data_IF_768875740182
#
_entry.id   IF_768875740182
#
_cell.length_a   1.000
_cell.length_b   1.000
_cell.length_c   1.000
_cell.angle_alpha   90.00
_cell.angle_beta   90.00
_cell.angle_gamma   90.00
#
_symmetry.space_group_name_H-M   'P 1'
#
loop_
_entity.id
_entity.type
_entity.pdbx_description
1 polymer ?
#
# COMPACT_ATOMS: atom_id res chain seq x y z
N UNK A 1 -6.29 16.33 -5.05
CA UNK A 1 -5.68 17.37 -4.52
C UNK A 1 -6.25 17.82 -4.30
N UNK A 2 -7.51 18.33 -4.12
CA UNK A 2 -7.98 19.06 -3.33
C UNK A 2 -8.29 18.32 -2.09
N UNK A 3 -8.23 17.22 -1.10
CA UNK A 3 -7.73 16.53 0.25
C UNK A 3 -6.25 16.86 0.64
N UNK A 4 -5.33 17.86 -0.13
CA UNK A 4 -4.02 18.51 0.55
C UNK A 4 -4.44 19.58 0.66
N UNK A 5 -5.39 20.18 0.44
CA UNK A 5 -5.48 21.82 0.94
C UNK A 5 -5.76 21.88 2.41
N UNK A 6 -6.92 21.16 2.76
CA UNK A 6 -7.39 20.99 3.96
C UNK A 6 -7.76 19.80 4.48
N UNK A 7 -6.63 19.42 4.67
CA UNK A 7 -6.54 17.77 5.81
C UNK A 7 -7.06 17.96 7.03
N UNK A 8 -8.31 17.49 7.46
CA UNK A 8 -8.69 17.25 8.81
C UNK A 8 -7.40 16.75 9.50
N UNK A 9 -6.52 15.84 9.57
CA UNK A 9 -5.57 15.52 9.69
C UNK A 9 -3.98 16.53 10.07
N UNK A 10 -4.18 17.22 9.49
CA UNK A 10 -3.34 18.30 9.08
C UNK A 10 -2.49 18.29 8.14
N UNK A 11 -1.91 18.94 7.22
CA UNK A 11 -1.11 18.70 6.12
C UNK A 11 0.35 18.21 6.62
N UNK A 12 1.11 17.74 7.44
CA UNK A 12 2.13 16.99 7.64
C UNK A 12 1.91 15.98 7.83
N UNK A 13 0.98 14.80 8.36
CA UNK A 13 -0.04 13.28 8.68
C UNK A 13 -0.30 13.35 7.16
N UNK A 14 -0.85 14.16 6.31
CA UNK A 14 -1.37 13.92 5.25
C UNK A 14 -0.12 13.86 3.88
N UNK A 15 0.75 14.55 4.18
CA UNK A 15 1.96 14.29 3.30
C UNK A 15 2.94 13.35 3.78
N UNK A 16 2.87 12.55 5.20
CA UNK A 16 3.44 11.68 5.57
C UNK A 16 3.20 9.85 5.25
N UNK A 17 1.53 10.29 5.13
CA UNK A 17 0.29 9.54 4.76
C UNK A 17 0.25 8.72 2.81
N UNK A 18 0.40 10.23 2.13
CA UNK A 18 -0.51 10.27 0.67
C UNK A 18 0.69 10.24 -0.06
N UNK A 19 2.07 11.03 0.87
CA UNK A 19 3.25 10.92 -0.03
C UNK A 19 4.14 10.05 -1.01
N UNK A 20 4.05 8.72 0.20
CA UNK A 20 4.68 7.84 -0.58
C UNK A 20 4.19 7.16 -2.16
N UNK A 21 2.62 7.18 -1.85
CA UNK A 21 1.81 6.68 -2.92
C UNK A 21 2.04 7.58 -4.05
N UNK A 22 1.88 9.15 -3.81
CA UNK A 22 2.29 10.06 -5.16
C UNK A 22 3.70 9.89 -6.04
N UNK A 23 4.66 9.70 -4.77
CA UNK A 23 5.94 9.56 -5.12
C UNK A 23 6.08 7.84 -6.12
N UNK A 24 5.46 7.27 -5.77
CA UNK A 24 5.13 5.40 -6.54
C UNK A 24 4.73 6.00 -7.80
N UNK A 25 3.57 7.04 -7.99
CA UNK A 25 2.99 7.10 -9.66
C UNK A 25 3.87 8.06 -9.64
N UNK A 26 5.02 9.14 -9.50
CA UNK A 26 5.93 10.01 -9.67
C UNK A 26 7.04 9.07 -10.75
N UNK A 27 7.11 8.22 -10.12
CA UNK A 27 8.32 6.73 -10.61
C UNK A 27 7.64 6.29 -11.56
N UNK A 28 6.72 5.59 -11.11
CA UNK A 28 5.87 4.95 -12.39
C UNK A 28 5.77 5.81 -13.66
N UNK A 29 5.14 7.12 -13.39
CA UNK A 29 5.08 8.06 -14.62
C UNK A 29 6.33 8.36 -15.29
N UNK A 30 7.66 8.24 -14.79
CA UNK A 30 8.82 8.91 -15.49
C UNK A 30 9.40 7.41 -15.79
N UNK A 31 9.61 6.59 -15.55
CA UNK A 31 9.68 5.25 -16.43
C UNK A 31 8.83 4.06 -17.19
N UNK A 32 7.49 4.78 -17.32
CA UNK A 32 6.93 4.55 -18.48
C UNK A 32 6.97 4.09 -19.30
N UNK A 33 8.16 4.95 -20.16
CA UNK A 33 8.75 4.80 -21.38
C UNK A 33 9.45 3.91 -21.83
N UNK A 34 10.55 3.67 -20.55
CA UNK A 34 11.19 2.07 -20.46
C UNK A 34 10.81 0.74 -20.23
N UNK A 35 9.43 1.26 -19.38
CA UNK A 35 8.59 -0.22 -18.24
C UNK A 35 7.12 0.57 -18.60
N UNK A 36 6.48 0.22 -20.01
CA UNK A 36 5.14 0.19 -19.70
C UNK A 36 4.36 -0.54 -18.90
N UNK A 37 3.43 -0.32 -17.83
CA UNK A 37 3.20 -1.57 -16.99
C UNK A 37 1.74 -1.42 -17.99
N UNK A 38 1.09 -2.90 -17.57
CA UNK A 38 -0.38 -3.06 -17.90
C UNK A 38 -1.22 -2.20 -16.99
N UNK A 39 -2.34 -1.86 -17.75
CA UNK A 39 -3.74 -1.64 -17.74
C UNK A 39 -4.57 -1.66 -15.84
N UNK A 40 -4.03 -3.45 -15.68
CA UNK A 40 -4.48 -4.07 -14.94
C UNK A 40 -3.60 -3.15 -13.14
N UNK A 41 -2.27 -2.92 -13.74
CA UNK A 41 -1.47 -2.44 -12.48
C UNK A 41 -1.81 -0.66 -12.25
N UNK A 42 -2.38 -0.26 -13.62
CA UNK A 42 -2.57 0.92 -13.27
C UNK A 42 -4.04 1.26 -12.33
N UNK A 43 -4.92 0.30 -12.53
CA UNK A 43 -6.01 -0.19 -11.68
C UNK A 43 -5.92 -0.18 -10.13
N UNK A 44 -4.71 -1.07 -10.32
CA UNK A 44 -4.15 -1.34 -8.42
C UNK A 44 -3.89 -0.23 -8.09
N UNK A 45 -2.95 0.49 -8.61
CA UNK A 45 -2.62 1.54 -8.70
C UNK A 45 -3.46 2.89 -8.04
N UNK A 46 -4.67 3.15 -8.64
CA UNK A 46 -5.22 3.79 -8.49
C UNK A 46 -6.04 3.96 -7.45
N UNK A 47 -6.20 2.25 -7.12
CA UNK A 47 -7.09 1.92 -6.21
C UNK A 47 -6.58 1.97 -4.81
N UNK A 48 -4.89 1.40 -4.77
CA UNK A 48 -4.49 1.94 -3.57
C UNK A 48 -4.49 2.96 -3.20
N UNK A 49 -3.74 4.16 -4.63
CA UNK A 49 -3.91 5.62 -3.66
C UNK A 49 -5.33 6.13 -3.13
N UNK A 50 -6.46 5.77 -3.61
CA UNK A 50 -7.78 6.16 -3.06
C UNK A 50 -8.05 5.64 -1.78
N UNK A 51 -7.00 4.66 -1.30
CA UNK A 51 -7.56 4.13 0.16
C UNK A 51 -6.57 5.39 0.87
N UNK A 52 -5.33 5.21 0.34
CA UNK A 52 -4.09 6.22 1.10
C UNK A 52 -4.44 7.32 1.48
N UNK A 53 -5.27 8.06 -0.17
CA UNK A 53 -6.04 9.89 0.27
C UNK A 53 -6.87 9.86 1.31
N UNK A 54 -7.93 8.70 1.84
CA UNK A 54 -8.92 8.52 2.01
C UNK A 54 -8.29 8.34 3.65
N UNK A 55 -7.34 7.41 4.11
CA UNK A 55 -6.57 7.77 5.32
C UNK A 55 -6.05 8.47 5.57
N UNK A 56 -5.05 8.97 4.73
CA UNK A 56 -4.14 10.49 5.00
C UNK A 56 -5.22 11.65 5.08
N UNK A 57 -6.32 11.41 4.70
CA UNK A 57 -7.19 12.91 4.73
C UNK A 57 -7.33 12.74 6.35
N UNK A 58 -8.09 11.96 7.12
CA UNK A 58 -8.83 11.92 8.69
C UNK A 58 -7.50 11.18 9.45
N UNK A 59 -5.89 11.01 9.00
CA UNK A 59 -5.21 10.22 9.69
C UNK A 59 -6.16 8.51 9.98
N UNK A 60 -4.94 7.90 10.11
CA UNK A 60 -5.57 6.22 9.54
C UNK A 60 -6.75 5.75 10.43
N UNK A 61 -6.06 6.13 11.96
CA UNK A 61 -6.80 5.63 13.54
C UNK A 61 -8.32 6.50 13.61
N UNK A 62 -8.51 7.64 12.71
CA UNK A 62 -9.20 8.49 12.76
C UNK A 62 -10.61 9.07 11.59
N UNK A 63 -10.32 7.48 10.80
CA UNK A 63 -11.07 7.47 9.85
C UNK A 63 -12.91 7.16 9.79
N UNK A 64 -13.91 8.08 9.51
CA UNK A 64 -14.96 7.56 9.76
C UNK A 64 -15.53 6.57 9.63
N UNK A 65 -15.38 5.94 8.14
CA UNK A 65 -15.54 4.92 7.82
C UNK A 65 -14.58 3.40 9.05
N UNK A 66 -13.61 3.86 9.57
CA UNK A 66 -13.00 2.91 10.83
C UNK A 66 -13.94 2.62 11.72
N UNK A 67 -14.21 4.37 12.50
CA UNK A 67 -14.98 4.30 13.51
C UNK A 67 -16.55 3.79 13.39
N UNK A 68 -17.14 3.93 12.28
CA UNK A 68 -18.36 3.71 12.42
C UNK A 68 -18.64 1.54 12.50
N UNK A 69 -17.01 1.46 11.57
CA UNK A 69 -17.01 -0.50 11.84
C UNK A 69 -17.12 -0.31 13.67
N UNK A 70 -15.51 0.27 14.42
CA UNK A 70 -15.46 0.02 15.52
C UNK A 70 -16.68 0.23 16.31
N UNK A 71 -17.54 0.93 16.06
CA UNK A 71 -19.01 1.13 16.89
C UNK A 71 -19.69 0.03 16.61
N UNK A 72 -20.04 -0.35 15.36
CA UNK A 72 -20.85 -1.04 15.08
C UNK A 72 -20.74 -2.85 15.23
N UNK A 73 -19.25 -2.41 15.07
CA UNK A 73 -19.01 -4.11 15.72
C UNK A 73 -18.36 -4.61 17.34
N UNK A 74 -18.33 -3.34 17.68
CA UNK A 74 -17.76 -3.08 19.18
C UNK A 74 -16.35 -3.45 19.28
N UNK A 75 -15.82 -2.88 18.29
CA UNK A 75 -14.23 -3.10 18.27
C UNK A 75 -13.65 -2.24 19.44
N UNK A 76 -12.34 -3.07 20.01
CA UNK A 76 -11.42 -2.08 20.90
C UNK A 76 -10.67 -0.61 20.41
N UNK A 77 -10.44 -0.61 18.49
CA UNK A 77 -10.03 0.42 18.12
C UNK A 77 -10.21 0.51 16.47
N UNK A 78 -9.60 1.61 16.09
CA UNK A 78 -10.01 2.01 14.45
C UNK A 78 -9.33 0.79 13.44
N UNK A 79 -9.83 0.16 12.74
CA UNK A 79 -8.99 -0.82 12.02
C UNK A 79 -8.62 -0.14 10.49
N UNK A 80 -8.92 0.44 10.34
CA UNK A 80 -8.92 1.30 8.92
C UNK A 80 -7.34 1.09 8.53
N UNK A 81 -6.81 1.24 9.42
CA UNK A 81 -5.22 1.02 9.21
C UNK A 81 -4.50 -0.30 8.47
N UNK A 82 -5.30 -1.13 9.66
CA UNK A 82 -5.21 -2.89 8.66
C UNK A 82 -5.74 -2.90 7.68
N UNK A 83 -6.92 -2.56 6.90
CA UNK A 83 -7.18 -1.94 6.12
C UNK A 83 -6.24 -1.20 4.92
N UNK A 84 -5.51 -0.34 4.88
CA UNK A 84 -4.64 -0.05 4.25
C UNK A 84 -3.30 -0.48 4.30
N UNK A 85 -2.49 -1.55 4.75
CA UNK A 85 -1.43 -2.76 4.89
C UNK A 85 -1.99 -3.96 4.42
N UNK A 86 -3.71 -4.08 4.51
CA UNK A 86 -3.97 -5.63 3.66
C UNK A 86 -3.72 -4.81 2.24
N UNK A 87 -4.55 -3.42 1.59
CA UNK A 87 -4.22 -3.04 0.52
C UNK A 87 -2.69 -2.63 0.19
N UNK A 88 -2.01 -2.73 0.69
CA UNK A 88 -0.43 -2.35 0.46
C UNK A 88 -0.14 -4.16 0.09
N UNK A 89 -0.68 -4.81 0.81
CA UNK A 89 -0.04 -6.62 0.42
C UNK A 89 -0.62 -6.83 -1.14
N UNK A 90 -2.68 -6.60 -1.38
CA UNK A 90 -3.24 -6.49 -2.48
C UNK A 90 -2.48 -5.88 -3.39
N UNK A 91 -2.28 -4.56 -3.77
CA UNK A 91 -1.75 -3.85 -4.95
C UNK A 91 -0.52 -3.56 -5.26
N UNK A 92 -0.04 -3.38 -4.67
CA UNK A 92 1.59 -3.70 -5.13
C UNK A 92 2.15 -4.96 -5.64
N UNK A 93 1.70 -6.05 -5.22
CA UNK A 93 1.87 -7.44 -5.65
C UNK A 93 1.95 -7.50 -7.12
N UNK A 94 0.57 -6.96 -7.52
CA UNK A 94 0.97 -6.94 -9.18
C UNK A 94 1.69 -6.31 -9.65
N UNK A 95 2.16 -4.90 -9.19
CA UNK A 95 3.19 -4.24 -9.55
C UNK A 95 4.37 -4.75 -10.09
N UNK A 96 4.84 -5.12 -8.47
CA UNK A 96 6.18 -6.08 -7.68
C UNK A 96 6.23 -7.26 -9.14
N UNK A 97 4.85 -8.21 -8.83
CA UNK A 97 5.26 -9.09 -10.31
C UNK A 97 4.91 -9.09 -11.48
N UNK A 98 4.90 -7.43 -12.18
CA UNK A 98 5.08 -7.18 -13.14
C UNK A 98 6.73 -6.82 -13.55
N UNK A 99 7.03 -6.24 -13.05
CA UNK A 99 8.16 -5.42 -12.97
C UNK A 99 9.37 -6.88 -12.53
N UNK A 100 8.85 -7.43 -11.79
CA UNK A 100 10.21 -8.95 -11.71
C UNK A 100 9.98 -9.59 -13.34
N UNK A 101 8.97 -9.93 -13.74
CA UNK A 101 8.75 -10.99 -15.19
C UNK A 101 9.40 -9.39 -16.31
N UNK A 102 9.11 -8.26 -15.94
CA UNK A 102 9.85 -7.68 -17.17
C UNK A 102 11.48 -7.48 -17.38
N UNK A 103 12.01 -7.60 -16.10
CA UNK A 103 13.34 -7.15 -15.70
C UNK A 103 14.17 -8.23 -15.21
N UNK A 104 13.98 -9.23 -15.33
CA UNK A 104 14.69 -11.05 -14.56
C UNK A 104 13.89 -11.54 -15.71
N UNK A 105 14.51 -12.78 -15.94
CA UNK A 105 14.09 -14.09 -16.41
C UNK A 105 13.63 -15.20 -15.66
N UNK A 106 13.00 -14.72 -14.49
CA UNK A 106 11.98 -15.07 -14.07
C UNK A 106 10.68 -15.82 -14.75
N UNK A 107 10.34 -16.99 -14.84
CA UNK A 107 9.27 -17.98 -14.82
C UNK A 107 8.17 -17.33 -14.37
N UNK A 108 6.76 -17.82 -14.45
CA UNK A 108 5.51 -17.52 -14.24
C UNK A 108 5.38 -19.14 -13.56
N UNK A 109 6.20 -19.20 -12.15
CA UNK A 109 6.06 -20.44 -11.02
C UNK A 109 6.20 -20.10 -9.72
N UNK A 110 6.59 -20.91 -8.68
CA UNK A 110 6.71 -21.07 -7.80
C UNK A 110 7.32 -19.65 -6.80
N UNK A 111 8.51 -19.82 -7.68
CA UNK A 111 9.64 -18.61 -7.27
C UNK A 111 9.56 -17.35 -7.57
N UNK A 112 8.44 -17.03 -8.80
CA UNK A 112 7.78 -15.86 -8.70
C UNK A 112 6.87 -15.51 -7.77
N UNK A 113 6.35 -16.77 -7.37
CA UNK A 113 5.21 -15.87 -6.21
C UNK A 113 5.88 -15.91 -5.12
N UNK A 114 6.94 -16.55 -4.63
CA UNK A 114 7.87 -16.79 -3.11
C UNK A 114 8.23 -15.12 -3.18
N UNK A 115 9.49 -14.93 -4.52
CA UNK A 115 9.78 -13.55 -4.16
C UNK A 115 8.70 -12.13 -4.45
N UNK A 116 7.90 -12.20 -4.99
CA UNK A 116 6.85 -11.44 -4.63
C UNK A 116 6.27 -11.13 -3.39
N UNK A 117 5.95 -12.37 -2.44
CA UNK A 117 5.98 -12.09 -1.19
C UNK A 117 6.86 -11.92 -0.55
N UNK A 118 8.03 -12.19 -0.80
CA UNK A 118 9.35 -11.42 0.12
C UNK A 118 9.54 -10.06 -0.26
N UNK A 119 9.52 -9.76 -1.19
CA UNK A 119 9.63 -8.30 -1.79
C UNK A 119 8.00 -7.27 -1.36
N UNK A 120 7.03 -7.96 -1.03
CA UNK A 120 5.73 -7.27 -0.15
C UNK A 120 6.16 -7.33 0.98
N UNK A 121 6.82 -8.20 1.46
CA UNK A 121 6.90 -8.25 3.45
C UNK A 121 7.79 -7.14 3.57
N UNK A 122 9.31 -6.79 2.51
CA UNK A 122 10.32 -6.24 2.94
C UNK A 122 9.68 -4.69 2.74
N UNK A 123 8.83 -4.34 1.78
CA UNK A 123 8.10 -3.07 1.72
C UNK A 123 7.02 -2.68 2.85
N UNK A 124 6.51 -3.69 3.43
CA UNK A 124 5.66 -3.68 4.70
C UNK A 124 6.62 -3.22 5.86
N UNK A 125 7.70 -4.48 6.19
CA UNK A 125 8.87 -4.25 6.89
C UNK A 125 8.93 -2.68 7.12
N UNK A 126 9.51 -2.39 5.60
CA UNK A 126 10.27 -0.58 5.39
C UNK A 126 8.92 -0.14 6.10
N UNK A 127 7.84 0.01 5.61
CA UNK A 127 6.76 1.06 6.04
C UNK A 127 6.90 1.00 7.46
N UNK A 128 6.80 0.16 8.36
CA UNK A 128 7.04 0.64 10.20
C UNK A 128 8.16 1.00 10.19
N UNK A 129 9.09 0.80 9.83
CA UNK A 129 10.26 1.69 9.99
C UNK A 129 10.22 2.63 9.72
N UNK A 130 9.62 3.33 8.65
CA UNK A 130 9.47 4.52 8.54
C UNK A 130 8.60 5.50 9.47
N UNK A 131 7.39 4.70 10.03
CA UNK A 131 6.62 5.36 10.94
C UNK A 131 7.21 5.26 12.54
N UNK A 132 8.06 4.19 12.61
CA UNK A 132 9.11 4.44 13.97
C UNK A 132 10.27 5.41 13.67
N UNK A 133 10.78 5.71 13.09
CA UNK A 133 11.76 6.70 12.65
C UNK A 133 10.63 8.38 12.49
N UNK A 134 9.66 8.38 11.77
CA UNK A 134 8.87 9.64 11.70
C UNK A 134 8.66 10.08 13.78
N UNK A 135 8.50 8.87 14.16
CA UNK A 135 8.00 8.96 15.35
C UNK A 135 8.64 9.39 16.40
N UNK A 136 10.09 8.87 16.06
CA UNK A 136 11.19 9.09 16.61
C UNK A 136 11.84 11.10 16.42
N UNK A 137 11.49 11.34 15.27
CA UNK A 137 11.82 12.58 14.85
C UNK A 137 10.72 13.72 15.08
N UNK A 138 9.54 13.39 15.00
CA UNK A 138 8.17 14.17 14.84
C UNK A 138 8.21 14.02 16.38
N UNK A 139 8.32 14.60 17.25
CA UNK A 139 7.80 14.92 18.53
C UNK A 139 6.49 14.94 19.02
N UNK A 140 5.89 14.25 19.56
CA UNK A 140 4.65 14.78 20.19
C UNK A 140 3.41 14.24 19.05
N UNK A 141 2.10 15.04 19.29
CA UNK A 141 0.64 14.03 18.90
C UNK A 141 1.11 13.37 17.37
N UNK A 142 1.44 14.27 16.82
CA UNK A 142 1.57 13.70 14.85
C UNK A 142 2.55 12.56 14.73
N UNK A 143 3.61 11.96 15.39
CA UNK A 143 4.15 11.05 15.22
C UNK A 143 3.08 9.83 15.64
N UNK A 144 2.64 10.32 16.98
CA UNK A 144 1.91 9.44 17.70
C UNK A 144 0.79 8.93 16.72
N UNK A 145 0.25 9.81 15.94
CA UNK A 145 -1.22 9.48 15.44
C UNK A 145 -0.73 8.89 14.05
N UNK A 146 0.42 9.66 13.09
CA UNK A 146 1.30 8.30 12.49
C UNK A 146 1.17 7.02 12.56
N UNK A 147 2.03 6.98 13.52
CA UNK A 147 2.40 5.66 14.09
C UNK A 147 0.99 4.63 14.02
N UNK A 148 -0.07 5.67 14.25
CA UNK A 148 -1.36 4.81 14.68
C UNK A 148 -1.51 3.45 15.30
N UNK A 149 -0.88 3.06 16.08
CA UNK A 149 -1.01 1.68 17.16
C UNK A 149 -2.21 1.77 17.99
N UNK A 150 -2.76 2.88 18.68
CA UNK A 150 -4.06 3.10 19.07
C UNK A 150 -3.27 1.90 20.62
N UNK A 151 -2.29 2.32 21.02
CA UNK A 151 -2.25 1.18 22.28
C UNK A 151 -1.74 -0.58 21.80
N UNK A 152 -1.96 -0.80 20.77
CA UNK A 152 -1.88 -2.71 19.76
C UNK A 152 -0.01 -2.60 20.45
N UNK A 153 0.90 -3.41 21.05
CA UNK A 153 1.95 -3.50 21.00
C UNK A 153 2.78 -4.25 19.87
N UNK A 154 1.40 -4.69 18.93
CA UNK A 154 2.00 -5.96 17.93
C UNK A 154 0.80 -5.06 16.28
N UNK A 155 1.08 -3.79 16.45
CA UNK A 155 0.66 -3.47 15.33
C UNK A 155 1.70 -3.76 14.08
N UNK A 156 2.63 -3.14 14.64
CA UNK A 156 3.79 -3.14 13.21
C UNK A 156 3.33 -4.87 12.74
N UNK A 157 3.55 -5.87 13.79
CA UNK A 157 3.29 -7.35 13.25
C UNK A 157 2.46 -7.42 12.30
N UNK A 158 0.77 -7.02 13.14
CA UNK A 158 -0.67 -7.27 12.63
C UNK A 158 -0.41 -6.87 10.80
N UNK A 159 0.32 -5.76 10.80
CA UNK A 159 0.16 -4.83 9.42
C UNK A 159 0.95 -5.30 8.62
N UNK A 160 2.27 -5.85 8.69
CA UNK A 160 3.41 -6.99 8.20
C UNK A 160 2.70 -8.34 7.45
N UNK A 161 1.75 -8.56 8.85
CA UNK A 161 1.33 -9.91 8.51
C UNK A 161 0.45 -9.87 7.28
N UNK A 162 -0.90 -8.71 7.43
CA UNK A 162 -2.12 -8.27 6.33
C UNK A 162 -1.61 -8.21 5.30
N UNK A 163 -0.13 -7.11 5.39
CA UNK A 163 -0.13 -7.32 4.10
C UNK A 163 0.95 -8.48 3.23
N UNK A 164 1.06 -9.48 4.11
CA UNK A 164 1.66 -10.74 3.55
C UNK A 164 0.14 -11.29 3.19
N UNK A 165 -0.13 -11.82 4.01
CA UNK A 165 -1.61 -12.28 3.82
C UNK A 165 -2.33 -11.81 2.40
N UNK A 166 -2.42 -9.99 2.20
CA UNK A 166 -3.02 -9.66 1.09
C UNK A 166 -2.05 -10.29 -0.02
N UNK A 167 -0.81 -10.24 -0.11
CA UNK A 167 -0.42 -10.69 -1.69
C UNK A 167 -0.53 -12.55 -2.04
N UNK A 168 -0.58 -12.88 -0.63
CA UNK A 168 -0.70 -14.39 -0.72
C UNK A 168 -2.18 -14.93 -1.51
N UNK A 169 -3.00 -13.75 -0.59
CA UNK A 169 -4.41 -14.55 -1.52
C UNK A 169 -4.60 -14.09 -2.85
N UNK A 170 -4.61 -12.78 -3.14
CA UNK A 170 -4.42 -11.99 -4.40
C UNK A 170 -4.04 -12.49 -5.84
N UNK A 171 -2.42 -13.07 -5.43
CA UNK A 171 -1.85 -13.84 -6.31
C UNK A 171 -2.36 -14.73 -7.05
N UNK A 172 -2.93 -15.74 -6.44
CA UNK A 172 -3.22 -17.29 -7.25
C UNK A 172 -4.66 -16.83 -7.65
N UNK A 173 -5.20 -15.87 -7.12
CA UNK A 173 -6.95 -15.77 -7.40
C UNK A 173 -6.65 -14.72 -8.79
N UNK A 174 -5.99 -13.74 -9.18
CA UNK A 174 -6.10 -12.95 -10.13
C UNK A 174 -4.36 -12.88 -11.40
N UNK A 175 -3.83 -14.08 -10.78
CA UNK A 175 -2.43 -13.93 -11.97
C UNK A 175 -3.16 -14.22 -12.92
N UNK A 176 -3.78 -15.10 -13.76
CA UNK A 176 -4.02 -15.08 -15.19
C UNK A 176 -4.87 -13.91 -15.70
N UNK A 177 -5.66 -13.19 -15.07
CA UNK A 177 -6.22 -12.25 -15.53
C UNK A 177 -5.14 -10.71 -15.58
N UNK A 178 -4.53 -10.69 -14.50
CA UNK A 178 -2.85 -9.92 -15.08
C UNK A 178 -2.44 -10.42 -16.13
N UNK A 179 -1.86 -11.66 -16.41
CA UNK A 179 -0.97 -12.22 -17.41
C UNK A 179 -1.80 -11.63 -19.14
N UNK A 180 -3.39 -12.34 -18.80
CA UNK A 180 -3.90 -11.17 -20.17
C UNK A 180 -3.71 -9.37 -20.16
N UNK A 181 -3.72 -8.93 -19.17
CA UNK A 181 -3.90 -7.68 -19.30
C UNK A 181 -2.25 -7.11 -19.64
N UNK A 182 -1.33 -8.11 -18.84
CA UNK A 182 -0.08 -7.84 -19.84
C UNK A 182 0.42 -7.99 -21.24
N UNK A 183 -0.19 -9.46 -21.25
CA UNK A 183 -0.25 -9.79 -22.90
C UNK A 183 -1.09 -8.36 -24.24
N UNK A 184 -1.52 -7.37 -23.73
CA UNK A 184 -2.10 -6.44 -24.29
C UNK A 184 -1.09 -5.07 -24.07
N UNK A 185 -0.35 -5.12 -23.73
CA UNK A 185 0.84 -4.03 -23.51
C UNK A 185 1.76 -4.33 -24.65
N UNK A 186 2.08 -3.46 -25.78
CA UNK A 186 2.55 -3.43 -27.00
C UNK A 186 4.03 -3.52 -26.52
N UNK A 187 4.80 -4.53 -27.02
CA UNK A 187 6.38 -4.84 -27.32
C UNK A 187 6.34 -3.51 -27.70
N UNK A 188 7.71 -2.89 -27.04
CA UNK A 188 8.55 -1.58 -27.75
C UNK A 188 10.16 -2.50 -27.97
N UNK A 189 10.22 -2.49 -29.39
CA UNK A 189 11.54 -3.34 -30.05
C UNK A 189 12.58 -2.66 -29.52
#
# INVERSE_FOLDING_TARGET
MATAWAPDAGRTSWLLEVGPGLLGIAVAAAVHRRLPLSHWVHVCIFLHLLILIYGGYYTYALTPLGNWAKDAFGFARNHYDRIGHLALGVFPAFVIREVLLKKTALARDGWLYFLVLCVVLAVAAFWELLEWWVTLLVAGDVGQAFLGSQGDVWDAQWDMLLALLGAALVLPLFARAHDRSMARVPRRG
#
